data_IF_937692012838
#
_entry.id   IF_937692012838
#
_cell.length_a   1.000
_cell.length_b   1.000
_cell.length_c   1.000
_cell.angle_alpha   90.00
_cell.angle_beta   90.00
_cell.angle_gamma   90.00
#
_symmetry.space_group_name_H-M   'P 1'
#
loop_
_entity.id
_entity.type
_entity.pdbx_description
1 polymer ?
#
# COMPACT_ATOMS: atom_id res chain seq x y z
N UNK A 1 8.25 41.94 -2.47
CA UNK A 1 7.39 40.74 -2.75
C UNK A 1 6.22 40.66 -1.98
N UNK A 2 5.06 40.26 -1.99
CA UNK A 2 4.27 40.57 -1.02
C UNK A 2 3.66 39.11 -1.04
N UNK A 3 2.79 39.03 0.11
CA UNK A 3 2.69 37.76 0.65
C UNK A 3 1.21 37.41 0.14
N UNK A 4 0.95 35.74 -0.83
CA UNK A 4 0.02 35.59 -2.05
C UNK A 4 -0.97 35.67 -1.48
N UNK A 5 -1.92 36.40 -1.54
CA UNK A 5 -3.48 36.30 -1.41
C UNK A 5 -4.11 34.93 -0.94
N UNK A 6 -5.06 34.97 -0.28
CA UNK A 6 -5.79 33.53 -0.04
C UNK A 6 -6.55 33.07 -1.61
N UNK A 7 -6.08 31.88 -1.70
CA UNK A 7 -6.58 31.07 -3.12
C UNK A 7 -5.58 31.11 -4.04
N UNK A 8 -4.41 31.83 -4.21
CA UNK A 8 -3.41 31.50 -4.85
C UNK A 8 -2.45 30.84 -5.10
N UNK A 9 -2.03 30.26 -6.21
CA UNK A 9 -1.33 28.74 -6.06
C UNK A 9 -0.47 28.86 -5.00
N UNK A 10 0.87 29.55 -4.86
CA UNK A 10 1.51 29.56 -3.53
C UNK A 10 1.19 30.07 -2.00
N UNK A 11 0.16 30.01 -2.35
CA UNK A 11 -0.16 30.78 -0.48
C UNK A 11 -0.99 29.22 -0.01
N UNK A 12 -0.95 29.39 1.37
CA UNK A 12 -1.28 27.85 2.29
C UNK A 12 -2.73 27.75 1.82
N UNK A 13 -3.21 26.55 1.91
CA UNK A 13 -4.37 25.85 2.34
C UNK A 13 -4.95 26.61 3.24
N UNK A 14 -6.58 27.33 3.56
CA UNK A 14 -6.81 27.99 4.94
C UNK A 14 -6.69 26.68 5.54
N UNK A 15 -6.56 27.06 7.15
CA UNK A 15 -6.11 25.97 8.21
C UNK A 15 -7.46 26.00 8.74
N UNK A 16 -8.04 24.66 9.10
CA UNK A 16 -9.45 24.50 9.57
C UNK A 16 -9.25 24.13 11.31
N UNK A 17 -8.19 24.43 11.72
CA UNK A 17 -8.18 23.42 12.81
C UNK A 17 -7.67 21.97 12.73
N UNK A 18 -7.70 21.43 11.81
CA UNK A 18 -7.03 20.32 11.84
C UNK A 18 -5.76 19.44 12.76
N UNK A 19 -6.07 18.72 13.55
CA UNK A 19 -4.80 18.51 14.33
C UNK A 19 -3.53 17.93 13.38
N UNK A 20 -3.64 17.17 12.12
CA UNK A 20 -2.53 16.48 11.41
C UNK A 20 -2.41 17.49 10.20
N UNK A 21 -2.60 18.93 10.73
CA UNK A 21 -2.47 19.65 9.28
C UNK A 21 -1.50 20.90 10.00
N UNK A 22 -1.78 21.10 11.19
CA UNK A 22 -1.20 22.33 11.87
C UNK A 22 0.06 22.56 11.65
N UNK A 23 0.55 21.40 11.92
CA UNK A 23 2.62 21.67 11.53
C UNK A 23 3.18 21.72 10.25
N UNK A 24 1.83 20.89 9.33
CA UNK A 24 2.44 21.05 7.96
C UNK A 24 2.42 22.57 7.46
N UNK A 25 0.96 23.63 8.26
CA UNK A 25 0.67 24.89 7.58
C UNK A 25 1.81 25.57 8.18
N UNK A 26 1.88 25.32 9.35
CA UNK A 26 2.81 26.27 9.76
C UNK A 26 3.90 26.73 9.24
N UNK A 27 4.65 25.18 8.86
CA UNK A 27 5.85 24.89 8.48
C UNK A 27 5.81 25.88 7.03
N UNK A 28 4.92 25.50 6.25
CA UNK A 28 4.51 26.44 4.92
C UNK A 28 4.56 27.48 5.21
N UNK A 29 3.32 28.95 6.40
CA UNK A 29 3.54 29.64 6.25
C UNK A 29 5.19 30.80 6.44
N UNK A 30 6.13 29.44 7.47
CA UNK A 30 7.31 29.98 7.72
C UNK A 30 8.50 29.81 6.28
N UNK A 31 8.58 29.00 5.36
CA UNK A 31 8.68 29.29 4.57
C UNK A 31 8.81 30.51 3.52
N UNK A 32 7.24 30.92 3.21
CA UNK A 32 6.77 32.19 2.64
C UNK A 32 7.51 33.53 3.47
N UNK A 33 6.80 33.48 4.86
CA UNK A 33 7.99 34.60 5.98
C UNK A 33 9.59 34.63 5.41
N UNK A 34 10.07 33.36 4.62
CA UNK A 34 11.34 33.57 3.84
C UNK A 34 11.22 33.77 2.91
N UNK A 35 10.91 33.42 2.37
CA UNK A 35 10.71 34.00 0.86
C UNK A 35 10.27 35.22 0.27
N UNK A 36 9.55 36.02 1.30
CA UNK A 36 8.88 37.42 1.03
C UNK A 36 9.62 38.57 1.90
N UNK A 37 10.52 37.55 2.57
CA UNK A 37 11.46 38.22 3.28
C UNK A 37 11.19 39.36 5.02
N UNK A 38 9.82 38.49 5.17
CA UNK A 38 9.00 39.08 6.59
C UNK A 38 9.97 38.64 7.60
N UNK A 39 10.64 39.98 8.43
CA UNK A 39 11.71 39.55 9.51
C UNK A 39 10.67 40.13 11.08
N UNK A 40 9.91 41.39 10.76
CA UNK A 40 9.02 41.58 12.06
C UNK A 40 7.85 39.99 12.63
N UNK A 41 7.92 40.74 13.84
CA UNK A 41 7.08 39.26 14.30
C UNK A 41 5.15 39.40 14.64
N UNK A 42 4.99 41.20 14.49
CA UNK A 42 3.88 41.39 14.39
C UNK A 42 2.99 41.42 12.58
N UNK A 43 4.44 41.42 12.09
CA UNK A 43 3.70 41.11 10.74
C UNK A 43 3.54 39.27 10.61
N UNK A 44 4.16 38.69 11.16
CA UNK A 44 4.04 37.56 10.95
C UNK A 44 2.97 36.97 11.18
N UNK A 45 2.40 37.38 12.88
CA UNK A 45 1.21 37.51 13.06
C UNK A 45 -0.01 37.51 12.57
N UNK A 46 0.14 38.77 12.28
CA UNK A 46 -1.04 39.63 11.25
C UNK A 46 -1.22 38.36 9.77
N UNK A 47 -0.60 37.88 9.56
CA UNK A 47 -0.36 37.32 8.01
C UNK A 47 -1.03 35.79 8.44
N UNK A 48 -0.75 35.16 9.42
CA UNK A 48 -1.29 33.86 10.42
C UNK A 48 -2.82 33.95 10.12
N UNK A 49 -3.33 34.93 10.49
CA UNK A 49 -4.93 35.24 10.64
C UNK A 49 -5.42 35.15 9.32
N UNK A 50 -4.66 36.29 8.33
CA UNK A 50 -5.82 36.26 6.85
C UNK A 50 -5.44 34.33 6.16
N UNK A 51 -4.45 33.43 6.68
CA UNK A 51 -4.90 32.21 6.10
C UNK A 51 -5.27 31.20 7.28
N UNK A 52 -6.14 31.66 7.97
CA UNK A 52 -6.73 30.64 9.44
C UNK A 52 -8.10 31.19 9.01
N UNK A 53 -9.28 29.61 9.12
CA UNK A 53 -10.61 30.33 9.21
C UNK A 53 -11.09 30.87 10.01
N UNK A 54 -12.37 31.50 10.39
CA UNK A 54 -12.84 32.10 11.76
C UNK A 54 -12.63 31.72 13.33
N UNK A 55 -12.86 30.32 13.18
CA UNK A 55 -12.97 29.86 14.80
C UNK A 55 -11.55 29.62 14.80
N UNK A 56 -10.58 29.57 14.10
CA UNK A 56 -9.00 29.77 14.46
C UNK A 56 -8.31 30.65 14.48
N UNK A 57 -8.87 31.83 13.92
CA UNK A 57 -8.56 33.17 14.31
C UNK A 57 -9.28 33.80 15.46
N UNK A 58 -10.34 33.19 15.76
CA UNK A 58 -11.11 33.69 17.27
C UNK A 58 -10.13 32.85 18.34
N UNK A 59 -9.68 31.50 18.10
CA UNK A 59 -8.91 31.23 19.34
C UNK A 59 -7.11 32.26 19.04
N UNK A 60 -6.61 32.53 18.31
CA UNK A 60 -5.64 32.66 18.08
C UNK A 60 -5.48 34.28 18.82
N UNK A 61 -6.80 34.93 18.14
CA UNK A 61 -6.94 36.10 19.23
C UNK A 61 -6.94 36.19 20.89
N UNK A 62 -7.45 35.18 21.23
CA UNK A 62 -7.43 34.69 22.84
C UNK A 62 -6.05 34.66 23.47
N UNK A 63 -5.33 34.22 22.81
CA UNK A 63 -3.80 34.02 22.73
C UNK A 63 -2.98 34.77 23.25
N UNK A 64 -2.63 34.94 24.55
CA UNK A 64 -0.98 36.43 25.05
C UNK A 64 0.01 36.38 23.88
N UNK A 65 0.32 35.12 23.33
CA UNK A 65 1.22 35.59 22.49
C UNK A 65 1.33 36.10 21.39
N UNK A 66 -0.17 36.29 21.07
CA UNK A 66 -0.73 37.24 20.21
C UNK A 66 -0.82 38.27 20.36
N UNK A 67 -1.05 38.95 21.38
CA UNK A 67 -1.73 40.43 22.09
C UNK A 67 -0.66 40.63 22.44
N UNK A 68 1.24 40.46 22.27
CA UNK A 68 2.34 40.30 22.34
C UNK A 68 3.21 40.20 21.41
N UNK A 69 2.40 40.07 20.28
CA UNK A 69 3.08 40.24 18.97
C UNK A 69 4.02 39.37 18.75
N UNK A 70 4.13 38.51 19.84
CA UNK A 70 5.29 37.26 20.08
C UNK A 70 5.67 36.16 19.04
N UNK A 71 6.16 35.81 17.54
CA UNK A 71 5.73 34.96 16.57
C UNK A 71 5.68 33.49 17.21
N UNK A 72 7.34 33.49 17.60
CA UNK A 72 7.70 32.05 18.22
C UNK A 72 6.79 31.79 19.28
N UNK A 73 6.15 32.70 20.05
CA UNK A 73 5.39 31.90 21.31
C UNK A 73 4.16 31.66 20.85
N UNK A 74 3.54 32.63 19.85
CA UNK A 74 2.58 32.16 19.39
C UNK A 74 1.93 31.11 18.34
N UNK A 75 3.13 30.34 17.96
CA UNK A 75 3.29 29.06 16.69
C UNK A 75 3.50 28.10 17.65
N UNK A 76 4.40 28.46 18.91
CA UNK A 76 4.27 26.90 19.63
C UNK A 76 3.23 26.94 20.41
N UNK A 77 2.45 27.69 21.13
CA UNK A 77 1.06 28.00 21.54
C UNK A 77 0.33 27.31 20.85
N UNK A 78 -0.29 27.29 19.09
CA UNK A 78 -0.75 27.11 17.87
C UNK A 78 -0.43 25.72 17.82
N UNK A 79 0.40 25.27 17.72
CA UNK A 79 1.17 23.69 17.77
C UNK A 79 0.67 23.03 18.91
N UNK A 80 0.26 23.64 19.89
CA UNK A 80 -0.35 22.69 21.10
C UNK A 80 -1.57 22.81 21.51
N UNK A 81 -2.00 24.30 21.48
CA UNK A 81 -3.94 24.05 21.53
C UNK A 81 -4.40 23.10 19.89
N UNK A 82 -3.43 22.99 19.20
CA UNK A 82 -4.31 21.51 18.33
C UNK A 82 -3.85 20.31 18.53
N UNK A 83 -3.01 20.21 19.46
CA UNK A 83 -1.57 18.80 19.76
C UNK A 83 -1.63 18.55 18.52
N UNK A 84 -0.46 19.22 17.84
CA UNK A 84 0.27 18.95 16.76
C UNK A 84 0.97 17.64 16.97
N UNK A 85 1.32 17.60 18.09
CA UNK A 85 1.97 15.60 18.60
C UNK A 85 1.05 14.73 18.47
N UNK A 86 0.10 14.57 18.42
CA UNK A 86 -1.41 13.74 18.24
C UNK A 86 -1.48 13.18 16.80
N UNK A 87 -0.93 14.01 16.21
CA UNK A 87 -0.56 13.44 14.80
C UNK A 87 0.51 12.38 14.44
N UNK A 88 1.33 12.94 14.91
CA UNK A 88 2.86 12.26 15.19
C UNK A 88 2.30 10.69 15.79
N UNK A 89 1.39 10.71 16.93
CA UNK A 89 1.11 9.57 16.95
C UNK A 89 -0.37 8.68 16.78
N UNK A 90 -0.38 9.37 15.35
CA UNK A 90 -1.42 8.56 14.43
C UNK A 90 -1.62 7.02 14.57
N UNK A 91 -0.22 6.12 14.84
CA UNK A 91 -0.53 4.66 15.26
C UNK A 91 0.34 4.59 16.63
N UNK A 92 -0.36 3.76 16.95
CA UNK A 92 0.19 3.11 18.82
C UNK A 92 0.96 1.59 18.08
N UNK A 93 1.68 0.90 18.91
CA UNK A 93 2.20 -0.07 19.42
C UNK A 93 1.45 -1.16 18.79
N UNK A 94 0.21 -1.24 19.35
CA UNK A 94 -1.08 -1.59 18.83
C UNK A 94 -1.49 -2.23 17.67
N UNK A 95 -1.39 -0.88 17.14
CA UNK A 95 -2.00 -0.87 15.72
C UNK A 95 -1.03 -1.88 14.62
N UNK A 96 -0.02 -1.80 14.84
CA UNK A 96 1.73 -2.62 14.27
C UNK A 96 1.31 -4.12 14.75
N UNK A 97 0.85 -4.36 15.84
CA UNK A 97 0.40 -6.23 16.08
C UNK A 97 -0.50 -6.20 15.15
N UNK A 98 -1.98 -5.23 15.66
CA UNK A 98 -3.32 -5.77 14.70
C UNK A 98 -3.15 -5.87 13.03
N UNK A 99 -2.40 -4.83 12.58
CA UNK A 99 -1.73 -4.72 10.81
C UNK A 99 -1.19 -6.19 10.35
N UNK A 100 -0.34 -6.80 11.75
CA UNK A 100 0.86 -7.51 11.09
C UNK A 100 -0.29 -8.95 11.50
N UNK A 101 -1.20 -9.38 12.53
CA UNK A 101 -2.04 -10.63 12.36
C UNK A 101 -2.87 -10.56 11.21
N UNK A 102 -3.65 -9.29 11.11
CA UNK A 102 -4.48 -9.01 9.66
C UNK A 102 -3.48 -9.65 8.01
N UNK A 103 -2.15 -9.17 8.13
CA UNK A 103 -1.66 -9.34 7.04
C UNK A 103 -1.16 -10.89 6.85
N UNK A 104 -0.84 -11.30 8.17
CA UNK A 104 -0.51 -12.68 8.19
C UNK A 104 -1.01 -13.41 7.84
N UNK A 105 -3.09 -13.26 7.35
CA UNK A 105 -3.82 -14.03 6.74
C UNK A 105 -4.34 -13.49 5.13
N UNK A 106 -3.36 -12.45 5.03
CA UNK A 106 -3.68 -11.98 3.82
C UNK A 106 -3.11 -12.64 2.86
N UNK A 107 -3.05 -13.31 1.80
CA UNK A 107 -1.95 -14.28 0.74
C UNK A 107 -1.71 -12.75 -0.35
N UNK A 108 -0.46 -13.05 -0.59
CA UNK A 108 0.34 -11.74 -1.66
C UNK A 108 0.72 -12.65 -2.84
N UNK A 109 -0.06 -12.01 -3.75
CA UNK A 109 0.96 -13.09 -5.45
C UNK A 109 1.48 -12.11 -6.24
N UNK A 110 1.24 -10.64 -6.11
CA UNK A 110 1.85 -9.57 -7.18
C UNK A 110 2.96 -8.75 -6.58
N UNK A 111 3.76 -8.37 -7.27
CA UNK A 111 4.22 -6.82 -7.07
C UNK A 111 3.61 -5.92 -6.27
N UNK A 112 2.60 -5.64 -7.17
CA UNK A 112 1.58 -4.36 -6.82
C UNK A 112 1.16 -4.61 -5.55
N UNK A 113 0.82 -5.99 -4.96
CA UNK A 113 0.05 -6.05 -3.74
C UNK A 113 1.58 -6.18 -2.97
N UNK A 114 2.67 -6.53 -2.64
CA UNK A 114 3.93 -6.36 -2.14
C UNK A 114 4.19 -4.84 -1.78
N UNK A 115 4.15 -4.04 -2.50
CA UNK A 115 4.66 -2.78 -2.47
C UNK A 115 3.29 -2.61 -1.72
N UNK A 116 2.21 -2.55 -1.88
CA UNK A 116 1.00 -1.81 -0.74
C UNK A 116 1.12 -2.13 0.36
N UNK A 117 1.70 -3.51 0.72
CA UNK A 117 1.76 -3.99 2.13
C UNK A 117 3.02 -3.15 2.55
N UNK A 118 4.31 -3.31 1.94
CA UNK A 118 5.73 -2.92 2.43
C UNK A 118 4.87 -1.35 2.64
N UNK A 119 4.81 -0.12 1.81
CA UNK A 119 4.07 0.97 2.22
C UNK A 119 3.20 0.66 3.37
N UNK A 120 2.09 0.28 3.69
CA UNK A 120 1.02 -0.04 4.56
C UNK A 120 1.86 -0.10 6.19
N UNK A 121 2.80 -1.23 6.27
CA UNK A 121 3.42 -1.63 7.18
C UNK A 121 4.32 -0.36 7.94
N UNK A 122 5.31 0.07 6.54
CA UNK A 122 6.18 1.42 6.96
C UNK A 122 4.90 2.42 7.53
N UNK A 123 4.21 2.88 7.17
CA UNK A 123 3.28 4.02 7.68
C UNK A 123 2.57 3.54 8.90
N UNK A 124 2.17 2.38 9.20
CA UNK A 124 1.65 1.94 10.08
C UNK A 124 2.82 1.62 11.56
N UNK A 125 3.50 1.58 11.26
CA UNK A 125 4.88 1.00 11.72
C UNK A 125 6.03 1.90 12.23
N UNK A 126 6.33 2.69 11.43
CA UNK A 126 7.15 3.14 11.04
C UNK A 126 7.06 4.86 12.54
N UNK A 127 6.22 5.21 12.42
CA UNK A 127 5.84 6.28 14.06
C UNK A 127 6.34 5.63 15.09
N UNK A 128 5.42 4.43 15.51
CA UNK A 128 6.57 3.88 17.02
C UNK A 128 7.24 3.37 17.04
N UNK A 129 8.32 3.26 15.62
CA UNK A 129 9.77 2.66 16.13
C UNK A 129 10.50 4.03 16.25
N UNK A 130 10.09 5.19 15.32
CA UNK A 130 10.82 6.23 15.52
C UNK A 130 11.00 6.92 16.91
N UNK A 131 9.53 6.67 17.85
CA UNK A 131 9.67 6.86 19.17
C UNK A 131 10.23 6.37 20.16
N UNK A 132 10.73 4.92 19.64
CA UNK A 132 11.26 3.81 20.57
C UNK A 132 10.08 3.03 20.88
N UNK A 133 8.81 3.21 20.79
CA UNK A 133 7.85 2.64 21.51
C UNK A 133 8.26 1.16 21.09
N UNK A 134 8.62 0.93 19.69
CA UNK A 134 9.02 -0.54 18.99
C UNK A 134 10.71 -0.40 19.10
N UNK A 135 11.19 -1.60 19.51
CA UNK A 135 12.84 -1.66 19.05
C UNK A 135 12.88 -2.32 17.77
N UNK A 136 14.29 -1.68 17.65
CA UNK A 136 14.72 -2.37 15.79
C UNK A 136 14.71 -3.67 15.48
N UNK A 137 14.91 -4.40 16.71
CA UNK A 137 14.65 -5.98 16.38
C UNK A 137 13.24 -6.21 15.77
N UNK A 138 11.91 -5.68 16.83
CA UNK A 138 10.85 -5.60 16.51
C UNK A 138 10.45 -5.14 15.77
N UNK A 139 10.66 -3.84 15.03
CA UNK A 139 10.43 -3.32 13.96
C UNK A 139 10.44 -3.91 12.65
N UNK A 140 11.62 -5.06 12.19
CA UNK A 140 11.93 -5.92 11.77
C UNK A 140 11.06 -7.60 11.35
N UNK A 141 11.32 -8.20 12.81
CA UNK A 141 10.47 -9.11 13.16
C UNK A 141 9.05 -9.08 12.59
N UNK A 142 8.48 -7.67 13.30
CA UNK A 142 6.72 -7.58 12.65
C UNK A 142 6.70 -7.59 11.44
N UNK A 143 7.76 -7.04 10.31
CA UNK A 143 7.20 -7.30 9.17
C UNK A 143 7.68 -8.64 8.49
N UNK A 144 8.18 -9.41 9.09
CA UNK A 144 8.80 -10.38 8.62
C UNK A 144 7.38 -11.77 9.43
N UNK A 145 6.74 -11.28 10.21
CA UNK A 145 5.94 -12.15 10.44
C UNK A 145 4.57 -11.82 10.17
N UNK A 146 4.28 -10.63 9.80
CA UNK A 146 3.32 -9.78 9.06
C UNK A 146 2.84 -10.06 7.39
N UNK A 147 3.99 -11.21 6.71
CA UNK A 147 3.99 -12.07 5.50
C UNK A 147 3.17 -13.02 5.50
N UNK A 148 2.44 -13.11 4.26
CA UNK A 148 1.79 -14.43 4.82
C UNK A 148 2.82 -15.91 4.55
N UNK A 149 1.63 -16.91 4.81
CA UNK A 149 2.84 -18.21 5.04
C UNK A 149 3.39 -18.70 4.33
N UNK A 150 2.63 -18.88 2.98
CA UNK A 150 2.96 -19.46 1.72
C UNK A 150 4.27 -18.27 1.05
N UNK A 151 4.12 -16.99 0.93
CA UNK A 151 5.47 -16.03 0.37
C UNK A 151 6.22 -15.93 1.35
N UNK A 152 5.94 -16.36 2.75
CA UNK A 152 7.13 -16.31 3.77
C UNK A 152 8.35 -17.78 3.80
N UNK A 153 7.31 -18.61 3.42
CA UNK A 153 8.27 -19.78 3.18
C UNK A 153 9.25 -20.25 2.01
N UNK A 154 8.56 -19.06 0.38
CA UNK A 154 9.35 -18.80 -0.08
C UNK A 154 10.38 -18.18 -0.39
N UNK A 155 10.19 -16.94 0.54
CA UNK A 155 11.16 -15.99 0.78
C UNK A 155 12.34 -16.37 1.51
N UNK A 156 11.92 -17.23 2.55
CA UNK A 156 13.02 -17.76 3.57
C UNK A 156 13.89 -18.47 2.46
N UNK A 157 13.90 -19.79 1.90
CA UNK A 157 14.43 -20.27 1.20
C UNK A 157 15.51 -19.45 0.31
N UNK A 158 14.83 -18.73 -0.60
CA UNK A 158 15.88 -17.80 -0.97
C UNK A 158 16.73 -16.58 -0.88
N UNK A 159 16.10 -16.58 0.84
CA UNK A 159 17.17 -15.97 1.79
C UNK A 159 18.33 -16.60 1.85
N UNK A 160 17.80 -17.96 2.84
CA UNK A 160 19.20 -18.77 2.77
C UNK A 160 19.96 -19.20 1.53
N UNK A 161 19.23 -19.46 0.86
CA UNK A 161 19.78 -19.29 -0.91
C UNK A 161 20.89 -18.22 -1.07
N UNK A 162 20.85 -17.26 -0.60
CA UNK A 162 21.82 -15.86 -0.79
C UNK A 162 22.51 -16.04 0.51
N UNK A 163 22.30 -16.50 1.51
CA UNK A 163 23.48 -16.61 2.56
C UNK A 163 22.95 -17.48 3.55
N UNK A 164 23.65 -18.53 3.31
CA UNK A 164 23.91 -20.19 3.67
C UNK A 164 24.13 -20.12 5.70
N UNK A 165 25.20 -19.17 5.83
CA UNK A 165 25.60 -19.02 7.19
C UNK A 165 25.15 -18.39 7.88
N UNK A 166 23.75 -17.66 8.40
CA UNK A 166 23.40 -16.96 8.93
C UNK A 166 22.62 -17.28 10.46
N UNK A 167 22.92 -16.67 11.33
CA UNK A 167 22.90 -17.04 12.69
C UNK A 167 20.82 -17.29 12.88
N UNK A 168 20.56 -18.08 13.45
CA UNK A 168 19.07 -18.20 13.22
C UNK A 168 18.30 -17.44 14.43
N UNK A 169 18.87 -17.24 15.03
CA UNK A 169 18.32 -15.98 16.27
C UNK A 169 18.49 -14.48 15.46
N UNK A 170 19.08 -14.38 14.66
CA UNK A 170 19.08 -12.59 13.64
C UNK A 170 18.09 -12.42 12.82
N UNK A 171 17.21 -11.30 13.16
CA UNK A 171 16.26 -11.49 12.63
C UNK A 171 16.45 -10.58 11.10
N UNK A 172 15.10 -10.99 10.34
CA UNK A 172 15.41 -9.93 8.76
C UNK A 172 15.43 -8.72 8.45
N UNK A 173 16.22 -7.94 7.76
CA UNK A 173 16.23 -6.93 8.15
C UNK A 173 14.99 -6.96 6.39
N UNK A 174 14.50 -5.71 6.85
CA UNK A 174 12.95 -5.06 5.93
C UNK A 174 13.53 -5.51 4.24
N UNK A 175 15.20 -4.73 4.18
CA UNK A 175 15.80 -4.28 3.07
C UNK A 175 16.28 -5.45 2.19
N UNK A 176 16.28 -6.43 3.34
CA UNK A 176 16.87 -7.68 2.60
C UNK A 176 15.72 -8.48 2.19
N UNK A 177 14.29 -8.30 3.25
CA UNK A 177 13.23 -9.41 2.29
C UNK A 177 12.82 -8.37 1.40
N UNK A 178 12.90 -6.98 0.98
CA UNK A 178 12.04 -6.82 0.18
C UNK A 178 13.15 -6.86 -1.26
N UNK A 179 14.29 -7.15 -1.22
CA UNK A 179 15.11 -7.41 -2.29
C UNK A 179 14.82 -8.56 -3.03
N UNK A 180 14.53 -9.94 -2.00
CA UNK A 180 14.24 -11.32 -2.30
C UNK A 180 12.59 -11.00 -2.92
N UNK A 181 11.75 -10.66 -2.45
CA UNK A 181 10.66 -10.49 -2.55
C UNK A 181 10.33 -9.71 -3.85
N UNK A 182 11.25 -8.81 -4.13
CA UNK A 182 10.72 -7.85 -5.78
C UNK A 182 11.44 -8.46 -6.43
N UNK A 183 12.85 -9.94 -6.20
CA UNK A 183 13.06 -10.17 -7.23
C UNK A 183 12.20 -11.65 -7.88
N UNK A 184 11.82 -12.11 -6.52
CA UNK A 184 10.81 -13.48 -6.58
C UNK A 184 9.76 -13.36 -7.24
N UNK A 185 8.83 -11.69 -7.04
CA UNK A 185 7.64 -11.35 -8.49
C UNK A 185 8.17 -10.92 -9.29
N UNK A 186 9.38 -10.59 -9.79
CA UNK A 186 9.71 -10.36 -11.01
C UNK A 186 10.00 -11.71 -11.72
N UNK A 187 10.46 -12.27 -11.39
CA UNK A 187 10.64 -13.92 -11.92
C UNK A 187 9.28 -14.41 -12.21
N UNK A 188 8.16 -14.07 -11.38
CA UNK A 188 7.18 -14.93 -11.76
C UNK A 188 6.07 -14.07 -12.94
N UNK A 189 6.72 -13.16 -13.57
CA UNK A 189 6.16 -13.11 -14.84
C UNK A 189 6.61 -13.69 -16.03
N UNK A 190 7.81 -14.18 -16.19
CA UNK A 190 8.32 -15.12 -17.06
C UNK A 190 7.95 -16.30 -17.30
N UNK A 191 6.74 -16.82 -16.20
CA UNK A 191 6.52 -17.95 -16.04
C UNK A 191 4.47 -17.90 -16.39
N UNK A 192 4.55 -16.12 -16.28
CA UNK A 192 3.35 -15.84 -16.79
C UNK A 192 3.21 -15.72 -18.07
N UNK A 193 4.21 -15.43 -19.07
CA UNK A 193 4.90 -15.28 -19.94
C UNK A 193 4.62 -16.25 -21.15
N UNK A 194 5.25 -17.67 -20.47
CA UNK A 194 4.74 -18.79 -21.30
C UNK A 194 3.35 -18.99 -21.76
N UNK A 195 2.82 -18.21 -22.69
CA UNK A 195 2.26 -18.59 -23.86
C UNK A 195 1.95 -20.27 -23.45
N UNK A 196 1.43 -21.30 -22.90
CA UNK A 196 1.68 -22.52 -23.09
C UNK A 196 1.03 -22.66 -24.98
N UNK A 197 1.35 -23.10 -25.88
CA UNK A 197 1.37 -23.77 -27.01
C UNK A 197 0.12 -24.10 -26.85
N UNK A 198 0.16 -25.11 -26.02
CA UNK A 198 -0.74 -26.23 -26.11
C UNK A 198 -2.64 -25.44 -25.79
N UNK A 199 -2.68 -23.91 -25.58
CA UNK A 199 -3.55 -23.32 -25.12
C UNK A 199 -3.89 -22.66 -26.03
N UNK A 200 -3.37 -22.20 -27.41
CA UNK A 200 -3.58 -22.52 -28.72
C UNK A 200 -3.29 -22.86 -29.69
N UNK A 201 -4.35 -23.59 -29.40
CA UNK A 201 -3.97 -24.99 -30.97
C UNK A 201 -3.60 -24.67 -31.84
N UNK A 202 -2.54 -24.51 -32.59
CA UNK A 202 -1.76 -23.98 -33.73
C UNK A 202 -1.63 -25.37 -33.98
N UNK A 203 -2.79 -25.55 -35.20
CA UNK A 203 -2.66 -26.54 -36.15
C UNK A 203 -1.70 -25.70 -37.30
N UNK A 204 -0.47 -25.74 -37.57
CA UNK A 204 -0.07 -25.37 -38.44
C UNK A 204 -0.44 -26.24 -39.65
N UNK A 205 -1.73 -25.56 -40.65
CA UNK A 205 -1.94 -26.25 -41.63
C UNK A 205 -0.98 -25.02 -42.51
N UNK A 206 0.16 -25.35 -43.20
CA UNK A 206 0.81 -24.69 -44.25
C UNK A 206 -0.39 -24.86 -45.64
N UNK A 207 -0.68 -23.44 -46.20
CA UNK A 207 -1.57 -23.41 -47.48
C UNK A 207 -0.74 -21.87 -47.58
N UNK A 208 -0.40 -21.69 -48.69
CA UNK A 208 -0.14 -20.34 -49.63
C UNK A 208 -1.37 -19.65 -50.35
N UNK A 209 -1.70 -18.59 -50.28
CA UNK A 209 -2.46 -17.59 -50.92
C UNK A 209 -2.82 -16.34 -51.05
N UNK A 210 -1.87 -15.46 -51.37
CA UNK A 210 -2.01 -14.34 -52.02
C UNK A 210 -3.68 -14.19 -52.08
N UNK A 211 -3.57 -12.69 -51.58
CA UNK A 211 -3.88 -11.51 -52.09
C UNK A 211 -4.69 -10.11 -50.93
N UNK A 212 -4.62 -9.06 -51.53
CA UNK A 212 -5.17 -7.67 -51.33
C UNK A 212 -5.69 -7.26 -49.90
N UNK A 213 -5.02 -6.07 -49.86
CA UNK A 213 -5.57 -4.75 -49.29
C UNK A 213 -7.17 -4.54 -49.37
N UNK A 214 -7.74 -4.30 -48.03
CA UNK A 214 -9.04 -2.89 -48.00
C UNK A 214 -9.02 -2.36 -46.92
N UNK A 215 -8.42 -1.50 -46.61
CA UNK A 215 -8.66 -0.13 -45.72
C UNK A 215 -10.38 -0.12 -45.48
N UNK A 216 -10.59 -0.20 -44.22
CA UNK A 216 -12.05 1.16 -44.31
C UNK A 216 -12.44 1.16 -42.84
N UNK A 217 -13.13 2.18 -42.33
CA UNK A 217 -13.15 2.99 -41.21
C UNK A 217 -14.74 2.63 -40.70
N UNK A 218 -14.78 3.12 -39.31
CA UNK A 218 -15.98 3.77 -39.01
C UNK A 218 -16.93 2.71 -37.99
N UNK A 219 -16.92 3.65 -36.64
CA UNK A 219 -18.29 3.93 -36.26
C UNK A 219 -19.05 2.59 -34.96
N UNK A 220 -18.80 2.74 -34.04
CA UNK A 220 -20.07 3.12 -33.02
C UNK A 220 -21.68 2.29 -33.03
N UNK A 221 -21.70 1.50 -32.27
CA UNK A 221 -23.33 1.75 -31.74
C UNK A 221 -23.57 0.23 -30.75
N UNK A 222 -23.64 0.29 -29.65
CA UNK A 222 -24.35 0.18 -29.25
C UNK A 222 -25.44 -1.38 -29.05
N UNK A 223 -25.03 -2.45 -28.33
CA UNK A 223 -26.43 -3.43 -27.81
C UNK A 223 -26.02 -4.48 -26.21
N UNK A 224 -26.94 -3.86 -25.28
CA UNK A 224 -26.54 -4.98 -24.02
C UNK A 224 -27.15 -5.77 -24.48
N UNK A 225 -26.38 -7.25 -23.95
CA UNK A 225 -26.01 -8.23 -23.85
C UNK A 225 -26.36 -8.88 -22.25
N UNK A 226 -27.21 -8.23 -21.44
CA UNK A 226 -27.08 -9.70 -19.94
C UNK A 226 -26.63 -10.95 -19.88
N UNK A 227 -25.33 -11.14 -19.88
CA UNK A 227 -25.42 -12.97 -19.47
C UNK A 227 -25.24 -12.77 -18.27
N UNK A 228 -25.99 -13.46 -17.43
CA UNK A 228 -26.07 -13.86 -16.15
C UNK A 228 -25.29 -14.84 -16.18
N UNK A 229 -24.08 -14.78 -15.78
CA UNK A 229 -23.00 -15.67 -15.75
C UNK A 229 -23.79 -16.63 -13.78
N UNK A 230 -23.97 -17.53 -14.38
CA UNK A 230 -24.56 -18.27 -13.23
C UNK A 230 -23.53 -19.34 -12.61
N UNK A 231 -23.03 -19.20 -11.41
CA UNK A 231 -22.16 -19.72 -10.55
C UNK A 231 -22.20 -20.90 -10.80
N UNK A 232 -21.01 -21.86 -11.40
CA UNK A 232 -21.23 -23.30 -10.83
C UNK A 232 -21.22 -23.82 -9.35
N UNK A 233 -22.80 -23.89 -8.82
CA UNK A 233 -22.62 -24.38 -7.44
C UNK A 233 -21.70 -25.83 -7.40
N UNK A 234 -20.64 -25.22 -6.08
CA UNK A 234 -19.47 -26.33 -5.95
C UNK A 234 -20.09 -27.49 -4.87
N UNK A 235 -21.10 -28.75 -5.84
CA UNK A 235 -21.69 -29.76 -4.74
C UNK A 235 -20.17 -30.75 -3.52
N UNK A 236 -20.24 -30.04 -2.61
CA UNK A 236 -19.10 -30.17 -1.64
C UNK A 236 -19.25 -31.63 -1.00
N UNK A 237 -20.16 -32.10 -1.44
CA UNK A 237 -20.77 -33.79 -1.45
C UNK A 237 -20.18 -34.37 -2.56
N UNK A 238 -20.30 -33.98 -3.36
CA UNK A 238 -19.46 -34.29 -4.94
C UNK A 238 -17.99 -34.55 -4.76
N UNK A 239 -17.66 -33.22 -4.34
CA UNK A 239 -15.96 -33.87 -4.09
C UNK A 239 -15.85 -34.36 -3.00
N UNK A 240 -16.06 -34.40 -1.79
CA UNK A 240 -16.14 -35.44 -0.88
C UNK A 240 -15.65 -36.99 -1.42
N UNK A 241 -17.09 -37.62 -2.13
CA UNK A 241 -17.08 -38.94 -3.03
C UNK A 241 -15.67 -39.01 -3.73
N UNK A 242 -15.67 -37.92 -4.67
CA UNK A 242 -14.33 -38.05 -5.10
C UNK A 242 -13.18 -38.28 -4.94
N UNK A 243 -12.89 -37.50 -3.53
CA UNK A 243 -11.63 -37.57 -2.52
C UNK A 243 -11.57 -39.32 -1.75
N UNK A 244 -12.45 -39.66 -1.17
CA UNK A 244 -12.52 -40.98 -1.17
C UNK A 244 -12.71 -42.25 -2.22
N UNK A 245 -13.07 -42.35 -3.18
CA UNK A 245 -12.73 -42.78 -4.42
C UNK A 245 -11.32 -43.01 -4.97
N UNK A 246 -10.46 -41.48 -4.73
CA UNK A 246 -9.18 -41.53 -5.00
C UNK A 246 -8.08 -41.96 -4.16
N UNK A 247 -8.60 -42.09 -2.60
CA UNK A 247 -8.12 -42.65 -1.38
C UNK A 247 -7.66 -44.15 -1.33
N UNK A 248 -8.70 -45.07 -2.18
CA UNK A 248 -9.06 -45.76 -2.56
C UNK A 248 -8.56 -46.92 -3.77
N UNK A 249 -7.63 -45.75 -4.77
CA UNK A 249 -7.34 -46.43 -6.10
C UNK A 249 -5.83 -46.06 -5.84
N UNK A 250 -5.10 -47.18 -6.37
CA UNK A 250 -3.78 -47.13 -6.57
C UNK A 250 -3.17 -45.99 -8.11
N UNK A 251 -2.09 -45.23 -7.54
CA UNK A 251 -2.17 -44.31 -8.38
C UNK A 251 -2.09 -44.91 -9.78
N UNK A 252 -1.44 -46.17 -9.90
CA UNK A 252 -0.46 -46.58 -11.56
C UNK A 252 -2.22 -46.90 -12.12
N UNK A 253 -3.38 -46.53 -11.38
CA UNK A 253 -4.31 -47.00 -11.89
C UNK A 253 -4.89 -45.92 -13.30
N UNK A 254 -5.24 -46.59 -14.43
CA UNK A 254 -5.81 -45.73 -15.80
C UNK A 254 -6.65 -44.63 -15.26
N UNK A 255 -7.49 -44.84 -14.66
CA UNK A 255 -8.77 -43.85 -14.14
C UNK A 255 -8.35 -43.32 -13.03
N UNK A 256 -7.33 -42.91 -11.83
CA UNK A 256 -7.10 -41.83 -11.33
C UNK A 256 -6.60 -40.36 -11.45
N UNK A 257 -5.70 -40.31 -12.89
CA UNK A 257 -5.44 -39.23 -13.54
C UNK A 257 -6.68 -38.54 -14.08
N UNK A 258 -7.55 -39.24 -14.78
CA UNK A 258 -8.75 -38.05 -15.05
C UNK A 258 -9.63 -38.07 -13.95
N UNK A 259 -9.82 -38.30 -13.09
CA UNK A 259 -10.72 -38.32 -11.52
C UNK A 259 -9.74 -37.17 -10.68
N UNK A 260 -8.60 -37.19 -10.75
CA UNK A 260 -7.78 -36.12 -10.28
C UNK A 260 -8.03 -34.77 -11.00
N UNK A 261 -8.03 -34.80 -12.20
CA UNK A 261 -7.80 -33.57 -12.68
C UNK A 261 -9.38 -33.29 -12.67
N UNK A 262 -10.65 -34.24 -12.88
CA UNK A 262 -11.81 -33.58 -12.78
C UNK A 262 -12.20 -33.06 -11.37
N UNK A 263 -11.65 -33.62 -10.07
CA UNK A 263 -11.72 -33.06 -9.00
C UNK A 263 -11.02 -31.76 -8.49
N UNK A 264 -10.06 -31.11 -9.15
CA UNK A 264 -9.02 -29.74 -9.46
C UNK A 264 -10.06 -29.11 -10.14
N UNK A 265 -10.69 -29.25 -11.08
CA UNK A 265 -11.80 -28.57 -11.65
C UNK A 265 -12.85 -27.99 -10.92
N UNK A 266 -13.05 -28.74 -10.14
CA UNK A 266 -14.30 -28.66 -9.13
C UNK A 266 -13.96 -27.84 -7.69
N UNK A 267 -12.73 -27.45 -7.32
CA UNK A 267 -12.05 -26.73 -6.28
C UNK A 267 -11.88 -25.23 -6.98
#
# INVERSE_FOLDING_TARGET
MDMPMRGQKEAPKTFKGKYTEVSDFIRHLERLFKKCKITDDADKCNYLMEYCSNDVQILIRSLDSYRRQQWSALRDEVLQSYDADRALEKYKPMDVITFTLKTKNTPCYTLTEWRKYKVKYITVAGGPYQRGHITRADYHTYFWVGIHQSLRMILENLLLQRQPIRNPSAYYKIQEINNVAEWHFRRNKHEALIINASDYGTQVDDDDTDDEASEFDGHELTKKTSYSHGKPETDIDAIASMIKTLNGMSPEDPEYAPLYFKMLKCT
#
